data_IF_743066861430
#
_entry.id   IF_743066861430
#
_cell.length_a   1.000
_cell.length_b   1.000
_cell.length_c   1.000
_cell.angle_alpha   90.00
_cell.angle_beta   90.00
_cell.angle_gamma   90.00
#
_symmetry.space_group_name_H-M   'P 1'
#
loop_
_entity.id
_entity.type
_entity.pdbx_description
1 polymer ?
#
# COMPACT_ATOMS: atom_id res chain seq x y z
N UNK A 1 -72.74 21.61 13.47
CA UNK A 1 -71.70 22.04 12.33
C UNK A 1 -70.68 22.24 13.83
N UNK A 2 -69.99 21.62 13.80
CA UNK A 2 -68.81 20.85 14.31
C UNK A 2 -67.81 20.48 13.65
N UNK A 3 -66.67 20.47 13.22
CA UNK A 3 -65.86 19.36 12.11
C UNK A 3 -64.87 18.92 13.60
N UNK A 4 -64.90 17.29 13.58
CA UNK A 4 -63.92 16.50 14.20
C UNK A 4 -63.10 16.55 13.11
N UNK A 5 -61.51 17.03 13.70
CA UNK A 5 -60.53 17.21 12.78
C UNK A 5 -59.82 15.91 13.46
N UNK A 6 -59.94 14.84 12.03
CA UNK A 6 -58.97 13.82 12.31
C UNK A 6 -57.40 13.90 12.51
N UNK A 7 -56.79 14.51 13.29
CA UNK A 7 -55.24 13.98 12.85
C UNK A 7 -54.46 12.99 12.84
N UNK A 8 -54.89 12.46 11.36
CA UNK A 8 -53.69 11.12 11.17
C UNK A 8 -52.25 11.70 11.41
N UNK A 9 -51.48 10.56 13.12
CA UNK A 9 -50.34 10.59 12.76
C UNK A 9 -50.02 9.37 12.05
N UNK A 10 -49.23 9.95 10.97
CA UNK A 10 -47.99 9.26 10.10
C UNK A 10 -47.05 8.79 11.26
N UNK A 11 -47.19 7.59 11.24
CA UNK A 11 -45.71 6.57 12.25
C UNK A 11 -44.81 6.71 10.78
N UNK A 12 -43.68 7.40 10.66
CA UNK A 12 -43.11 7.10 10.20
C UNK A 12 -42.27 6.13 10.93
N UNK A 13 -41.89 5.14 9.93
CA UNK A 13 -41.62 4.03 10.61
C UNK A 13 -39.69 4.19 10.21
N UNK A 14 -39.05 4.95 11.13
CA UNK A 14 -37.53 4.79 10.43
C UNK A 14 -37.08 3.30 10.85
N UNK A 15 -36.87 2.79 9.74
CA UNK A 15 -36.18 1.71 9.93
C UNK A 15 -34.37 2.31 10.41
N UNK A 16 -34.28 2.01 11.81
CA UNK A 16 -33.34 1.75 12.13
C UNK A 16 -32.58 0.48 11.19
N UNK A 17 -32.43 0.31 9.75
CA UNK A 17 -31.02 -0.73 9.77
C UNK A 17 -29.43 -0.20 10.62
N UNK A 18 -29.78 -0.51 12.15
CA UNK A 18 -28.76 -0.34 12.57
C UNK A 18 -27.57 -1.51 11.94
N UNK A 19 -26.72 -0.75 10.98
CA UNK A 19 -25.50 -1.20 10.84
C UNK A 19 -24.92 -2.09 11.92
N UNK A 20 -24.38 -3.37 11.95
CA UNK A 20 -24.16 -3.90 12.70
C UNK A 20 -22.84 -3.56 12.89
N UNK A 21 -21.82 -2.67 13.34
CA UNK A 21 -20.43 -1.96 13.53
C UNK A 21 -19.64 -3.02 13.87
N UNK A 22 -19.78 -4.36 12.87
CA UNK A 22 -18.18 -4.86 13.08
C UNK A 22 -17.37 -3.72 13.02
N UNK A 23 -16.58 -3.52 13.01
CA UNK A 23 -15.11 -2.88 12.58
C UNK A 23 -14.24 -3.51 12.09
N UNK A 24 -14.52 -3.12 9.96
CA UNK A 24 -13.94 -4.27 9.36
C UNK A 24 -11.91 -3.54 10.00
N UNK A 25 -11.34 -4.82 9.53
CA UNK A 25 -10.07 -5.17 10.21
C UNK A 25 -8.96 -5.23 8.45
N UNK A 26 -7.86 -4.36 9.00
CA UNK A 26 -7.20 -3.80 7.96
C UNK A 26 -5.95 -4.24 7.90
N UNK A 27 -5.24 -4.91 7.00
CA UNK A 27 -3.80 -5.20 7.39
C UNK A 27 -2.60 -4.39 7.28
N UNK A 28 -2.05 -4.02 7.10
CA UNK A 28 -0.39 -3.09 6.36
C UNK A 28 1.07 -3.70 6.78
N UNK A 29 1.53 -4.76 5.96
CA UNK A 29 2.99 -5.60 5.34
C UNK A 29 3.66 -5.06 4.83
N UNK A 30 4.91 -4.28 5.37
CA UNK A 30 6.24 -3.38 4.51
C UNK A 30 7.34 -3.37 5.56
N UNK A 31 7.95 -2.28 4.39
CA UNK A 31 9.31 -1.87 5.43
C UNK A 31 9.28 -0.88 5.99
N UNK A 32 10.60 -0.07 6.48
CA UNK A 32 10.41 1.43 6.98
C UNK A 32 9.16 2.16 6.65
N UNK A 33 8.65 2.62 5.35
CA UNK A 33 8.21 3.39 4.94
C UNK A 33 6.53 2.80 5.93
N UNK A 34 6.01 2.02 5.62
CA UNK A 34 5.14 1.03 6.44
C UNK A 34 5.20 1.37 7.63
N UNK A 35 6.48 0.80 8.32
CA UNK A 35 6.80 0.99 9.52
C UNK A 35 6.71 2.19 10.60
N UNK A 36 6.91 3.92 9.94
CA UNK A 36 6.78 4.80 10.57
C UNK A 36 5.46 5.64 9.90
N UNK A 37 4.95 4.85 9.32
CA UNK A 37 3.10 5.42 9.33
C UNK A 37 2.98 4.92 10.11
N UNK A 38 1.77 6.54 10.56
CA UNK A 38 0.65 6.14 11.66
C UNK A 38 -0.78 5.91 10.55
N UNK A 39 -0.83 4.45 10.28
CA UNK A 39 -1.89 3.93 9.98
C UNK A 39 -2.95 4.26 10.32
N UNK A 40 -3.51 4.06 12.12
CA UNK A 40 -4.45 4.01 12.72
C UNK A 40 -4.96 5.37 12.63
N UNK A 41 -4.18 6.41 12.85
CA UNK A 41 -4.38 7.92 12.18
C UNK A 41 -5.35 8.42 10.90
N UNK A 42 -4.56 7.59 10.15
CA UNK A 42 -5.36 7.43 8.42
C UNK A 42 -6.63 6.72 8.02
N UNK A 43 -6.63 5.47 8.61
CA UNK A 43 -7.77 4.74 8.70
C UNK A 43 -8.74 4.49 9.82
N UNK A 44 -9.25 5.19 10.88
CA UNK A 44 -9.59 5.44 12.09
C UNK A 44 -10.69 4.63 11.89
N UNK A 45 -11.62 4.17 11.10
CA UNK A 45 -12.96 3.20 10.97
C UNK A 45 -12.49 1.60 11.09
N UNK A 46 -11.21 1.43 11.32
CA UNK A 46 -10.39 0.02 10.85
C UNK A 46 -9.48 -0.83 12.08
N UNK A 47 -10.12 -1.62 12.41
CA UNK A 47 -9.00 -2.07 13.18
C UNK A 47 -7.87 -2.68 12.53
N UNK A 48 -6.35 -1.91 12.37
CA UNK A 48 -5.19 -2.10 12.02
C UNK A 48 -4.35 -3.16 12.86
N UNK A 49 -4.17 -4.06 11.17
CA UNK A 49 -2.75 -4.91 12.07
C UNK A 49 -1.41 -4.64 11.32
N UNK A 50 -0.25 -4.26 11.80
CA UNK A 50 0.68 -3.42 11.31
C UNK A 50 1.68 -4.59 11.50
N UNK A 51 2.71 -5.03 10.75
CA UNK A 51 3.45 -5.93 10.00
C UNK A 51 4.73 -5.17 9.36
N UNK A 52 5.45 -4.55 10.34
CA UNK A 52 6.76 -3.59 9.28
C UNK A 52 7.47 -3.47 10.29
N UNK A 53 9.05 -3.95 9.47
CA UNK A 53 10.19 -3.88 10.07
C UNK A 53 11.14 -2.59 8.96
N UNK A 54 11.51 -1.41 9.77
CA UNK A 54 12.76 -0.71 9.70
C UNK A 54 13.59 -1.58 8.51
N UNK A 55 14.35 -1.03 7.57
CA UNK A 55 15.29 -1.70 6.59
C UNK A 55 15.13 -3.02 5.56
N UNK A 56 13.56 -3.75 6.22
CA UNK A 56 13.26 -4.94 5.61
C UNK A 56 13.22 -4.90 3.98
N UNK A 57 13.63 -6.14 4.16
CA UNK A 57 13.49 -6.72 2.24
C UNK A 57 12.70 -7.81 2.47
N UNK A 58 12.28 -8.70 0.98
CA UNK A 58 11.62 -9.88 1.25
C UNK A 58 11.97 -11.18 1.67
N UNK A 59 13.66 -11.43 1.85
CA UNK A 59 13.77 -12.01 2.44
C UNK A 59 14.04 -11.93 4.14
N UNK A 60 13.81 -10.78 4.63
CA UNK A 60 13.22 -11.00 6.44
C UNK A 60 11.83 -10.92 6.09
N UNK A 61 10.89 -10.43 5.19
CA UNK A 61 9.57 -10.18 5.09
C UNK A 61 8.74 -11.97 4.90
N UNK A 62 9.90 -12.79 5.11
CA UNK A 62 9.65 -14.18 4.87
C UNK A 62 9.92 -14.84 6.21
N UNK A 63 10.13 -14.29 7.02
CA UNK A 63 10.23 -14.26 8.41
C UNK A 63 9.01 -14.27 9.33
N UNK A 64 8.41 -13.19 9.22
CA UNK A 64 7.03 -12.98 9.61
C UNK A 64 6.04 -13.77 10.19
N UNK A 65 5.39 -13.59 10.65
CA UNK A 65 3.93 -14.32 11.20
C UNK A 65 3.15 -13.33 10.87
N UNK A 66 2.19 -13.38 9.89
CA UNK A 66 1.17 -12.24 9.56
C UNK A 66 -0.07 -13.37 9.01
N UNK A 67 -0.17 -14.27 9.89
CA UNK A 67 -1.27 -14.98 10.40
C UNK A 67 -2.80 -14.78 10.59
N UNK A 68 -2.30 -13.52 11.33
CA UNK A 68 -3.39 -12.46 11.57
C UNK A 68 -3.99 -11.78 10.42
N UNK A 69 -3.49 -11.55 9.18
CA UNK A 69 -3.43 -10.78 7.80
C UNK A 69 -4.64 -11.84 7.11
N UNK A 70 -4.18 -13.16 7.49
CA UNK A 70 -5.25 -14.09 6.45
C UNK A 70 -6.71 -14.01 6.48
N UNK A 71 -7.16 -14.07 5.50
CA UNK A 71 -8.76 -13.45 5.05
C UNK A 71 -9.30 -12.35 5.08
N UNK A 72 -7.91 -11.15 5.23
CA UNK A 72 -8.91 -9.81 5.20
C UNK A 72 -7.83 -9.43 3.90
N UNK A 73 -8.52 -8.09 4.21
CA UNK A 73 -7.66 -7.13 2.74
C UNK A 73 -6.72 -6.36 3.68
N UNK A 74 -5.25 -6.51 2.75
CA UNK A 74 -3.77 -6.57 3.54
C UNK A 74 -3.39 -5.75 1.98
N UNK A 75 -3.00 -4.19 2.34
CA UNK A 75 -1.96 -3.67 1.60
C UNK A 75 -0.39 -3.87 1.98
N UNK A 76 0.19 -3.84 0.76
CA UNK A 76 1.69 -4.32 0.67
C UNK A 76 2.42 -3.39 0.27
N UNK A 77 3.24 -2.66 0.95
CA UNK A 77 4.02 -1.66 0.22
C UNK A 77 5.61 -2.57 1.14
N UNK A 78 6.60 -3.18 -0.15
CA UNK A 78 8.07 -3.63 0.15
C UNK A 78 8.98 -3.61 -1.16
N UNK A 79 9.76 -3.36 -1.04
CA UNK A 79 10.83 -3.67 -1.92
C UNK A 79 12.04 -2.33 -1.88
N UNK A 80 12.08 -1.43 -1.44
CA UNK A 80 12.85 -0.28 -1.28
C UNK A 80 14.50 -0.72 -1.35
N UNK A 81 14.50 -1.79 -0.03
CA UNK A 81 15.95 -2.42 0.10
C UNK A 81 16.26 -3.58 -0.43
N UNK A 82 15.63 -4.16 -1.77
CA UNK A 82 16.14 -5.19 -2.55
C UNK A 82 16.40 -4.29 -3.68
N UNK A 83 15.62 -3.51 -4.01
CA UNK A 83 15.87 -2.63 -5.24
C UNK A 83 16.94 -1.62 -5.52
N UNK A 84 16.66 -0.86 -3.99
CA UNK A 84 17.33 0.57 -3.71
C UNK A 84 18.96 0.41 -3.85
N UNK A 85 19.43 -0.98 -4.24
CA UNK A 85 20.48 -0.95 -4.08
C UNK A 85 21.12 -1.33 -5.77
N UNK A 86 20.05 -1.56 -6.52
CA UNK A 86 20.81 -1.91 -8.10
C UNK A 86 20.87 -0.34 -8.91
N UNK A 87 22.04 -0.52 -9.71
CA UNK A 87 23.42 0.85 -9.73
C UNK A 87 23.18 0.13 -11.78
N UNK A 88 23.24 1.11 -12.10
CA UNK A 88 23.80 1.31 -13.48
C UNK A 88 25.01 0.08 -13.92
N UNK A 89 25.79 -0.05 -12.66
CA UNK A 89 27.31 -1.02 -12.96
C UNK A 89 26.79 -2.39 -12.25
N UNK A 90 25.30 -2.94 -11.94
CA UNK A 90 24.75 -3.59 -11.75
C UNK A 90 24.65 -4.57 -12.49
N UNK A 91 25.45 -5.57 -12.95
CA UNK A 91 26.01 -6.96 -13.59
C UNK A 91 24.51 -7.74 -13.47
N UNK A 92 24.15 -8.39 -14.90
CA UNK A 92 22.86 -9.61 -15.16
C UNK A 92 21.53 -8.43 -14.19
N UNK A 93 21.29 -7.56 -14.35
CA UNK A 93 19.88 -6.91 -13.80
C UNK A 93 18.36 -7.40 -14.16
N UNK A 94 18.57 -7.88 -15.77
CA UNK A 94 16.97 -8.59 -15.68
C UNK A 94 17.18 -9.31 -15.06
N UNK A 95 17.88 -10.78 -15.09
CA UNK A 95 18.45 -11.38 -13.92
C UNK A 95 17.60 -11.42 -12.48
N UNK A 96 17.92 -9.83 -12.26
CA UNK A 96 17.82 -9.66 -10.76
C UNK A 96 16.64 -9.32 -10.61
N UNK A 97 16.07 -8.10 -11.71
CA UNK A 97 14.23 -8.43 -11.89
C UNK A 97 13.62 -9.33 -11.95
N UNK A 98 13.52 -10.29 -12.43
CA UNK A 98 13.15 -11.65 -12.86
C UNK A 98 13.14 -12.32 -11.17
N UNK A 99 14.37 -12.41 -10.90
CA UNK A 99 14.38 -13.25 -9.46
C UNK A 99 13.79 -12.84 -8.38
N UNK A 100 13.37 -11.06 -8.38
CA UNK A 100 12.93 -10.30 -7.58
C UNK A 100 11.19 -10.44 -7.68
N UNK A 101 11.40 -9.84 -8.84
CA UNK A 101 9.35 -10.20 -8.89
C UNK A 101 8.95 -11.90 -8.69
N UNK A 102 9.72 -12.77 -9.04
CA UNK A 102 8.99 -14.56 -8.63
C UNK A 102 8.85 -14.84 -6.71
N UNK A 103 10.00 -14.20 -6.35
CA UNK A 103 10.11 -13.91 -5.02
C UNK A 103 9.65 -13.09 -4.44
N UNK A 104 8.62 -12.15 -4.79
CA UNK A 104 7.49 -11.10 -4.53
C UNK A 104 6.37 -11.71 -4.36
N UNK A 105 6.32 -12.07 -5.70
CA UNK A 105 4.65 -12.84 -6.02
C UNK A 105 4.75 -14.09 -4.88
N UNK A 106 5.83 -14.81 -5.01
CA UNK A 106 6.12 -15.62 -3.84
C UNK A 106 5.27 -15.51 -2.51
N UNK A 107 6.32 -14.32 -1.96
CA UNK A 107 5.86 -13.86 -0.28
C UNK A 107 4.31 -13.12 -0.57
N UNK A 108 4.11 -12.68 -1.39
CA UNK A 108 2.81 -12.06 -1.52
C UNK A 108 1.64 -13.03 -1.34
N UNK A 109 1.79 -13.83 -1.81
CA UNK A 109 0.60 -15.53 -2.09
C UNK A 109 0.54 -16.25 -0.59
N UNK A 110 2.21 -16.11 -0.07
CA UNK A 110 1.75 -16.02 1.61
C UNK A 110 1.31 -15.77 2.96
N UNK A 111 1.01 -14.08 2.52
CA UNK A 111 -0.14 -13.63 3.32
C UNK A 111 -1.21 -13.86 3.20
N UNK A 112 -1.94 -14.92 2.09
CA UNK A 112 -3.34 -15.38 2.42
C UNK A 112 -4.59 -14.24 2.57
N UNK A 113 -3.98 -13.03 1.87
CA UNK A 113 -4.81 -12.14 1.67
C UNK A 113 -6.22 -12.16 0.85
N UNK A 114 -7.24 -11.78 1.51
CA UNK A 114 -8.95 -12.17 0.37
C UNK A 114 -8.47 -11.18 -0.49
N UNK A 115 -7.65 -9.93 -0.05
CA UNK A 115 -8.29 -8.64 -1.04
C UNK A 115 -6.62 -8.36 -0.92
N UNK A 116 -5.40 -8.24 -1.74
CA UNK A 116 -3.80 -8.07 -1.46
C UNK A 116 -4.06 -6.93 -2.52
N UNK A 117 -4.04 -5.35 -1.88
CA UNK A 117 -3.71 -4.05 -2.41
C UNK A 117 -1.87 -4.22 -2.49
N UNK A 118 -1.51 -4.40 -3.40
CA UNK A 118 0.04 -4.19 -3.26
C UNK A 118 0.32 -2.51 -4.36
N UNK A 119 1.15 -1.27 -3.39
CA UNK A 119 1.44 0.19 -4.04
C UNK A 119 2.82 -0.46 -4.66
N UNK A 120 2.85 0.32 -5.53
CA UNK A 120 3.93 0.28 -6.25
C UNK A 120 5.15 1.10 -5.49
N UNK A 121 6.47 0.43 -5.35
CA UNK A 121 7.89 0.84 -4.84
C UNK A 121 7.83 2.28 -5.22
N UNK A 122 7.90 3.22 -3.85
CA UNK A 122 7.91 4.71 -4.24
C UNK A 122 9.68 4.72 -4.72
N UNK A 123 9.63 6.31 -5.56
CA UNK A 123 11.07 6.58 -6.07
C UNK A 123 11.35 7.25 -4.64
N UNK A 124 13.27 7.63 -5.40
CA UNK A 124 13.57 7.76 -3.89
C UNK A 124 15.15 8.48 -4.61
N UNK A 125 15.52 9.39 -3.69
CA UNK A 125 16.98 10.00 -3.54
C UNK A 125 17.35 10.24 -2.24
N UNK A 126 17.89 8.79 -1.39
CA UNK A 126 18.21 9.01 -0.60
C UNK A 126 19.54 9.89 0.46
N UNK A 127 19.04 10.72 1.08
CA UNK A 127 19.81 11.86 1.17
C UNK A 127 20.62 12.58 -0.08
N UNK A 128 20.26 12.52 -1.45
CA UNK A 128 20.72 13.10 -2.05
C UNK A 128 22.29 11.95 -3.04
N UNK A 129 21.92 10.70 -2.35
CA UNK A 129 23.23 9.90 -2.67
C UNK A 129 22.65 8.78 -3.61
N UNK A 130 21.73 8.80 -4.13
CA UNK A 130 21.20 7.88 -4.83
C UNK A 130 21.67 8.02 -6.48
N UNK A 131 22.06 6.55 -7.40
CA UNK A 131 22.68 6.43 -8.78
C UNK A 131 21.27 6.63 -9.25
N UNK A 132 21.20 7.67 -10.34
CA UNK A 132 20.27 7.83 -11.46
C UNK A 132 19.14 6.83 -11.72
N UNK A 133 19.91 5.75 -12.31
CA UNK A 133 19.54 4.60 -12.57
C UNK A 133 18.59 4.18 -11.60
N UNK A 134 18.45 4.56 -10.05
CA UNK A 134 17.55 3.65 -9.26
C UNK A 134 16.68 3.75 -9.48
N UNK A 135 15.75 4.93 -9.48
CA UNK A 135 14.09 5.17 -10.03
C UNK A 135 14.06 4.92 -11.35
N UNK A 136 14.50 4.55 -12.36
CA UNK A 136 14.26 3.64 -13.57
C UNK A 136 14.16 2.09 -13.19
N UNK A 137 15.06 1.52 -11.94
CA UNK A 137 15.05 0.06 -11.95
C UNK A 137 14.00 0.01 -10.82
N UNK A 138 13.41 1.06 -10.29
CA UNK A 138 12.30 0.96 -9.71
C UNK A 138 10.99 0.95 -10.54
N UNK A 139 10.69 2.31 -11.62
CA UNK A 139 10.04 2.14 -12.69
C UNK A 139 9.59 0.31 -13.07
N UNK A 140 10.74 0.23 -13.85
CA UNK A 140 10.84 -0.76 -14.61
C UNK A 140 10.15 -2.31 -13.84
N UNK A 141 10.55 -2.54 -12.27
CA UNK A 141 10.12 -3.43 -11.36
C UNK A 141 9.12 -3.29 -11.42
N UNK A 142 8.17 -1.94 -10.98
CA UNK A 142 6.86 -1.54 -10.73
C UNK A 142 6.26 -2.42 -11.82
N UNK A 143 6.68 -2.24 -13.22
CA UNK A 143 5.67 -2.71 -14.24
C UNK A 143 6.11 -4.30 -14.41
N UNK A 144 7.06 -4.91 -13.86
CA UNK A 144 6.39 -6.38 -13.78
C UNK A 144 5.93 -6.56 -12.74
N UNK A 145 5.96 -6.56 -11.54
CA UNK A 145 5.34 -6.20 -10.44
C UNK A 145 3.48 -6.08 -10.87
N UNK A 146 3.07 -5.25 -11.39
CA UNK A 146 1.85 -5.15 -11.62
C UNK A 146 1.60 -6.10 -12.85
N UNK A 147 2.25 -6.46 -13.83
CA UNK A 147 1.95 -7.78 -14.50
C UNK A 147 1.70 -8.91 -14.10
N UNK A 148 3.15 -9.19 -12.99
CA UNK A 148 2.78 -10.24 -12.30
C UNK A 148 1.60 -10.90 -11.66
N UNK A 149 1.09 -9.89 -10.44
CA UNK A 149 0.55 -9.97 -10.09
C UNK A 149 -1.02 -9.80 -10.46
N UNK A 150 -1.52 -9.16 -11.47
CA UNK A 150 -2.28 -9.45 -12.65
C UNK A 150 -2.53 -10.66 -13.25
N UNK A 151 -1.41 -11.29 -13.38
CA UNK A 151 -1.35 -12.83 -13.69
C UNK A 151 -1.35 -14.02 -13.03
N UNK A 152 -1.19 -13.64 -11.77
CA UNK A 152 -0.35 -14.60 -10.56
C UNK A 152 -1.42 -14.78 -9.34
N UNK A 153 -2.11 -13.64 -8.85
CA UNK A 153 -3.02 -13.29 -8.24
C UNK A 153 -3.85 -12.66 -8.65
N UNK A 154 -5.32 -13.42 -9.01
CA UNK A 154 -6.24 -13.00 -9.80
C UNK A 154 -7.13 -11.83 -8.39
N UNK A 155 -7.40 -10.70 -8.72
CA UNK A 155 -8.16 -10.01 -7.68
C UNK A 155 -7.81 -9.18 -6.59
N UNK A 156 -6.17 -9.17 -6.99
CA UNK A 156 -5.29 -8.29 -6.21
C UNK A 156 -5.15 -7.24 -7.07
N UNK A 157 -5.44 -5.56 -6.33
CA UNK A 157 -4.80 -4.43 -6.96
C UNK A 157 -3.62 -4.18 -6.60
N UNK A 158 -3.05 -3.39 -7.66
CA UNK A 158 -1.91 -2.83 -8.11
C UNK A 158 -2.33 -1.45 -7.91
N UNK A 159 -2.10 -0.63 -7.20
CA UNK A 159 -2.16 0.71 -7.01
C UNK A 159 -0.50 1.41 -7.57
N UNK A 160 -0.62 2.08 -8.79
CA UNK A 160 0.43 3.17 -9.35
C UNK A 160 0.41 4.57 -8.77
N UNK A 161 1.44 4.52 -7.29
CA UNK A 161 1.79 5.77 -6.96
C UNK A 161 2.78 5.87 -7.45
N UNK A 162 3.69 5.90 -7.89
CA UNK A 162 5.22 6.15 -8.28
C UNK A 162 5.37 7.54 -8.74
N UNK A 163 4.38 7.45 -9.85
CA UNK A 163 4.53 8.68 -10.45
C UNK A 163 4.08 10.04 -9.51
N UNK A 164 2.77 9.97 -8.30
CA UNK A 164 2.51 10.82 -7.66
C UNK A 164 4.36 11.17 -6.52
N UNK A 165 4.71 10.55 -6.92
CA UNK A 165 5.76 11.12 -6.11
C UNK A 165 7.10 11.92 -6.64
N UNK A 166 6.23 11.70 -7.91
CA UNK A 166 7.60 12.69 -9.10
C UNK A 166 7.90 13.75 -8.98
N UNK A 167 8.55 14.82 -9.77
CA UNK A 167 7.99 15.88 -10.36
C UNK A 167 7.85 15.93 -12.28
N UNK A 168 7.61 16.92 -12.74
CA UNK A 168 7.54 17.08 -14.24
C UNK A 168 9.17 16.52 -14.68
N UNK A 169 10.37 16.75 -13.67
CA UNK A 169 11.37 16.66 -14.43
C UNK A 169 11.90 14.68 -14.34
N UNK A 170 11.43 14.41 -13.66
CA UNK A 170 11.35 12.15 -13.03
C UNK A 170 12.16 12.39 -11.76
N UNK A 171 12.74 14.15 -11.08
CA UNK A 171 13.03 14.08 -10.13
C UNK A 171 12.31 13.61 -9.03
N UNK A 172 12.39 13.14 -7.63
CA UNK A 172 11.44 13.34 -6.31
C UNK A 172 10.91 14.23 -5.93
N UNK A 173 9.48 14.37 -5.52
CA UNK A 173 9.01 15.45 -4.64
C UNK A 173 9.56 15.87 -3.52
N UNK A 174 10.81 15.92 -3.26
CA UNK A 174 11.43 16.41 -1.83
C UNK A 174 10.27 16.96 -0.81
N UNK A 175 9.61 17.86 -1.33
CA UNK A 175 8.51 18.15 -0.47
C UNK A 175 7.45 17.34 0.12
N UNK A 176 7.49 16.19 -0.53
CA UNK A 176 6.71 14.98 0.12
C UNK A 176 7.57 13.94 0.94
N UNK A 177 9.06 14.34 1.20
CA UNK A 177 9.83 12.95 1.65
C UNK A 177 10.22 13.82 3.40
N UNK A 178 10.91 13.17 3.78
CA UNK A 178 11.80 13.72 5.44
C UNK A 178 13.12 13.74 4.87
N UNK A 179 13.56 12.74 4.13
CA UNK A 179 15.03 12.49 3.72
C UNK A 179 15.20 11.80 2.08
N UNK A 180 14.22 11.73 1.55
CA UNK A 180 14.38 11.70 -0.01
C UNK A 180 13.77 9.75 -0.02
N UNK A 181 13.46 9.04 0.77
CA UNK A 181 13.06 8.03 0.97
C UNK A 181 12.27 7.81 2.23
N UNK A 182 11.67 8.46 2.99
CA UNK A 182 10.54 8.12 4.22
C UNK A 182 9.70 9.93 3.57
N UNK A 183 8.18 9.26 3.32
CA UNK A 183 7.36 9.94 3.45
C UNK A 183 7.32 10.73 4.97
N UNK A 184 6.52 11.97 4.56
CA UNK A 184 6.45 13.08 5.16
C UNK A 184 5.15 12.88 5.16
N UNK A 185 3.76 13.54 5.96
CA UNK A 185 2.71 13.59 6.93
C UNK A 185 1.96 13.59 4.95
N UNK A 186 2.46 14.56 4.38
CA UNK A 186 1.68 15.20 2.88
C UNK A 186 1.68 13.70 2.10
N UNK A 187 3.11 13.34 2.06
CA UNK A 187 3.38 12.04 1.65
C UNK A 187 2.73 10.96 1.87
N UNK A 188 1.95 10.53 3.44
CA UNK A 188 1.43 9.43 3.81
C UNK A 188 -0.22 9.65 3.26
N UNK A 189 -0.70 11.23 3.40
CA UNK A 189 -1.97 11.42 3.07
C UNK A 189 -2.22 11.03 1.52
N UNK A 190 -1.40 11.19 0.58
CA UNK A 190 -1.45 10.68 -0.26
C UNK A 190 -1.74 9.59 -0.38
N UNK A 191 -0.44 8.34 -0.03
CA UNK A 191 -0.72 6.90 -0.17
C UNK A 191 -2.48 6.64 0.55
N UNK A 192 -2.34 7.28 1.50
CA UNK A 192 -3.91 6.75 2.81
C UNK A 192 -4.88 7.23 1.58
N UNK A 193 -4.89 8.46 0.64
CA UNK A 193 -6.15 8.30 -0.07
C UNK A 193 -6.04 7.18 -1.62
N UNK A 194 -4.89 7.04 -1.67
CA UNK A 194 -5.26 6.06 -2.63
C UNK A 194 -5.70 4.69 -2.52
N UNK A 195 -5.02 4.36 -1.11
CA UNK A 195 -5.64 2.71 -0.47
C UNK A 195 -7.14 3.49 -0.29
N UNK A 196 -8.04 4.47 0.38
CA UNK A 196 -9.01 4.64 0.39
C UNK A 196 -10.42 4.58 -0.47
N UNK A 197 -9.49 4.89 -1.95
CA UNK A 197 -10.41 4.77 -3.60
C UNK A 197 -10.50 3.34 -3.44
N UNK A 198 -9.46 2.53 -3.25
CA UNK A 198 -9.42 1.15 -3.40
C UNK A 198 -9.93 0.32 -2.29
N UNK A 199 -10.58 0.51 -1.19
CA UNK A 199 -11.32 -0.38 -0.15
C UNK A 199 -13.22 -0.14 -0.47
#
# INVERSE_FOLDING_TARGET
>A
MKRLLLSFLLAIVFSDCAFEKGEDELCFVGDSITYLWDVEYYFPNYIVHKHAVSGAGLKQMDTWNVSDCKGRTTVLLIGTNDIGYWKTTTKNIEFLREDYKDRFIKSAKRIGADLLIVLSVLPRNFMGDEDPSVNENIEIQNGLLRDALKKEIPGSRFIDVFDLFLDDDFEIREDLFKDGLHPNDEGYEILSRQIQRAL
#
